data_IF_333028416488
#
_entry.id   IF_333028416488
#
_cell.length_a   1.000
_cell.length_b   1.000
_cell.length_c   1.000
_cell.angle_alpha   90.00
_cell.angle_beta   90.00
_cell.angle_gamma   90.00
#
_symmetry.space_group_name_H-M   'P 1'
#
loop_
_entity.id
_entity.type
_entity.pdbx_description
1 polymer ?
#
# COMPACT_ATOMS: atom_id res chain seq x y z
N UNK A 1 8.15 -10.75 -31.40
CA UNK A 1 7.97 -8.86 -31.33
C UNK A 1 6.10 -8.88 -30.57
N UNK A 2 5.63 -9.66 -30.51
CA UNK A 2 4.00 -9.47 -29.96
C UNK A 2 3.94 -9.95 -29.06
N UNK A 3 4.64 -10.94 -27.61
CA UNK A 3 5.56 -11.17 -26.37
C UNK A 3 5.24 -9.91 -25.37
N UNK A 4 6.35 -8.96 -25.95
CA UNK A 4 6.47 -7.11 -25.05
C UNK A 4 5.36 -7.13 -24.81
N UNK A 5 4.62 -6.84 -26.03
CA UNK A 5 3.19 -6.08 -25.87
C UNK A 5 2.17 -6.52 -24.77
N UNK A 6 1.85 -8.05 -24.38
CA UNK A 6 1.48 -8.77 -23.72
C UNK A 6 1.54 -8.48 -22.22
N UNK A 7 2.77 -8.85 -22.10
CA UNK A 7 3.62 -8.52 -20.74
C UNK A 7 3.21 -7.21 -19.95
N UNK A 8 3.62 -5.78 -20.84
CA UNK A 8 3.39 -4.72 -20.56
C UNK A 8 1.57 -4.22 -20.38
N UNK A 9 0.26 -5.18 -20.79
CA UNK A 9 -1.15 -4.58 -20.47
C UNK A 9 -1.26 -5.47 -18.86
N UNK A 10 -0.42 -6.83 -18.91
CA UNK A 10 -0.74 -7.66 -17.56
C UNK A 10 -0.16 -7.03 -16.39
N UNK A 11 1.00 -6.12 -16.40
CA UNK A 11 1.61 -5.67 -15.51
C UNK A 11 0.76 -4.06 -15.13
N UNK A 12 0.79 -3.25 -15.93
CA UNK A 12 -0.74 -1.99 -15.90
C UNK A 12 -1.97 -2.78 -15.29
N UNK A 13 -2.35 -3.54 -15.49
CA UNK A 13 -3.49 -4.40 -15.07
C UNK A 13 -3.42 -4.57 -13.62
N UNK A 14 -2.56 -5.53 -13.47
CA UNK A 14 -2.01 -5.51 -11.54
C UNK A 14 -1.51 -4.54 -10.70
N UNK A 15 -0.61 -3.51 -11.80
CA UNK A 15 -0.80 -2.26 -11.40
C UNK A 15 -1.65 -1.35 -10.70
N UNK A 16 -2.92 -1.12 -11.06
CA UNK A 16 -3.84 -0.55 -11.26
C UNK A 16 -5.15 -1.25 -10.69
N UNK A 17 -5.13 -2.50 -10.36
CA UNK A 17 -5.55 -3.24 -9.21
C UNK A 17 -5.20 -3.36 -7.57
N UNK A 18 -3.62 -3.47 -7.75
CA UNK A 18 -2.77 -3.07 -6.67
C UNK A 18 -3.16 -1.47 -6.49
N UNK A 19 -3.23 -0.16 -6.46
CA UNK A 19 -3.59 1.13 -6.36
C UNK A 19 -4.52 0.90 -5.60
N UNK A 20 -6.00 0.41 -7.01
CA UNK A 20 -7.35 0.56 -6.52
C UNK A 20 -7.51 -0.11 -4.96
N UNK A 21 -6.94 -1.74 -4.90
CA UNK A 21 -7.27 -2.77 -3.52
C UNK A 21 -6.79 -1.49 -2.20
N UNK A 22 -4.95 -0.60 -2.61
CA UNK A 22 -4.66 -0.25 -1.55
C UNK A 22 -5.34 1.33 -1.09
N UNK A 23 -6.17 1.55 -1.82
CA UNK A 23 -6.59 3.10 -1.58
C UNK A 23 -8.29 2.65 -0.62
N UNK A 24 -8.78 1.30 -0.85
CA UNK A 24 -9.92 0.90 -0.47
C UNK A 24 -9.33 0.90 0.89
N UNK A 25 -8.29 0.09 1.11
CA UNK A 25 -7.78 -0.57 2.17
C UNK A 25 -7.23 0.60 3.29
N UNK A 26 -6.76 1.37 2.98
CA UNK A 26 -6.07 2.87 3.59
C UNK A 26 -7.08 3.32 4.04
N UNK A 27 -8.59 3.60 3.49
CA UNK A 27 -9.30 4.15 4.11
C UNK A 27 -10.26 3.59 4.87
N UNK A 28 -10.18 2.29 4.51
CA UNK A 28 -10.76 1.39 6.01
C UNK A 28 -9.98 1.05 7.17
N UNK A 29 -8.36 1.40 7.22
CA UNK A 29 -7.96 1.97 7.92
C UNK A 29 -7.69 3.13 9.07
N UNK A 30 -7.48 3.34 7.80
CA UNK A 30 -7.79 5.70 8.32
C UNK A 30 -9.15 5.69 9.35
N UNK A 31 -10.08 4.84 9.11
CA UNK A 31 -11.85 4.98 9.59
C UNK A 31 -11.92 4.73 10.94
N UNK A 32 -10.67 3.15 10.98
CA UNK A 32 -10.51 2.19 12.67
C UNK A 32 -9.56 2.97 13.21
N UNK A 33 -8.44 3.86 12.33
CA UNK A 33 -7.69 4.92 13.63
C UNK A 33 -8.39 6.05 14.21
N UNK A 34 -9.52 6.46 13.26
CA UNK A 34 -10.09 7.25 13.92
C UNK A 34 -11.28 7.43 14.93
N UNK A 35 -11.87 6.01 14.74
CA UNK A 35 -12.70 5.66 15.58
C UNK A 35 -11.61 5.08 17.01
N UNK A 36 -10.84 4.66 17.20
CA UNK A 36 -9.45 4.49 18.33
C UNK A 36 -8.92 5.30 18.78
N UNK A 37 -9.27 6.58 18.03
CA UNK A 37 -8.84 7.80 18.00
C UNK A 37 -9.61 8.59 19.24
N UNK A 38 -11.06 8.73 18.85
CA UNK A 38 -12.18 9.50 19.39
C UNK A 38 -12.21 8.85 20.66
N UNK A 39 -12.43 6.87 20.39
CA UNK A 39 -12.77 6.61 21.97
C UNK A 39 -11.88 5.83 22.82
N UNK A 40 -10.60 6.74 22.67
CA UNK A 40 -9.23 6.34 23.64
C UNK A 40 -9.83 6.27 25.18
N UNK A 41 -10.72 7.30 25.66
CA UNK A 41 -10.92 7.08 26.99
C UNK A 41 -11.98 5.80 27.04
N UNK A 42 -12.40 5.10 26.83
CA UNK A 42 -13.30 3.85 26.58
C UNK A 42 -12.63 2.62 26.43
N UNK A 43 -11.03 2.84 25.72
CA UNK A 43 -10.20 1.77 25.35
C UNK A 43 -9.19 2.08 26.09
N UNK A 44 -8.91 1.98 27.23
CA UNK A 44 -7.76 1.80 27.84
C UNK A 44 -7.04 0.30 27.93
N UNK A 45 -7.57 -0.48 27.40
CA UNK A 45 -6.51 -1.53 27.56
C UNK A 45 -5.49 -1.69 27.10
N UNK A 46 -4.58 -2.28 27.00
CA UNK A 46 -3.07 -2.46 26.32
C UNK A 46 -3.18 -3.06 24.97
N UNK A 47 -3.84 -3.95 24.73
CA UNK A 47 -4.85 -4.47 23.49
C UNK A 47 -4.86 -2.86 22.35
N UNK A 48 -6.01 -1.84 22.63
CA UNK A 48 -6.56 -1.23 21.71
C UNK A 48 -4.56 -0.36 21.44
N UNK A 49 -3.74 -0.07 22.15
CA UNK A 49 -2.70 0.41 21.96
C UNK A 49 -2.04 0.31 20.77
N UNK A 50 -1.55 -1.48 21.01
CA UNK A 50 -1.22 -2.46 19.90
C UNK A 50 -1.97 -2.26 18.39
N UNK A 51 -3.24 -2.12 18.50
CA UNK A 51 -3.91 -2.43 17.37
C UNK A 51 -4.12 -1.21 16.79
N UNK A 52 -3.69 0.18 17.61
CA UNK A 52 -3.98 1.18 16.98
C UNK A 52 -2.01 1.21 16.36
N UNK A 53 -0.68 0.78 16.76
CA UNK A 53 0.17 0.57 15.90
C UNK A 53 0.17 -0.10 15.00
N UNK A 54 -0.51 -0.97 15.18
CA UNK A 54 -0.25 -2.02 13.91
C UNK A 54 -1.17 -1.10 12.70
N UNK A 55 -2.25 -0.66 13.48
CA UNK A 55 -2.87 0.08 12.43
C UNK A 55 -2.15 1.43 11.52
N UNK A 56 -1.16 1.86 12.18
CA UNK A 56 -0.52 2.98 11.19
C UNK A 56 0.53 2.17 10.77
N UNK A 57 1.09 0.86 11.05
CA UNK A 57 2.20 -0.01 10.28
C UNK A 57 1.36 -0.36 9.10
N UNK A 58 -0.16 -0.79 8.86
CA UNK A 58 -0.87 -1.12 7.87
C UNK A 58 -0.76 -0.17 6.64
N UNK A 59 -1.19 1.30 7.18
CA UNK A 59 -1.08 2.38 6.71
C UNK A 59 0.02 2.50 5.22
N UNK A 60 0.83 2.48 6.62
CA UNK A 60 2.25 2.77 5.85
C UNK A 60 2.79 1.82 4.64
N UNK A 61 2.84 0.66 5.17
CA UNK A 61 2.72 -0.58 4.06
C UNK A 61 1.79 -0.64 2.78
N UNK A 62 0.73 0.06 3.11
CA UNK A 62 -0.36 0.61 2.00
C UNK A 62 0.11 1.88 0.96
N UNK A 63 0.64 2.66 1.66
CA UNK A 63 1.43 3.29 0.94
C UNK A 63 2.56 3.54 0.27
N UNK A 64 2.96 2.23 0.51
CA UNK A 64 4.50 1.95 -0.16
C UNK A 64 3.87 0.88 -1.43
N UNK A 65 2.68 0.21 -0.78
CA UNK A 65 2.39 -0.28 -2.53
C UNK A 65 1.58 0.30 -3.36
N UNK A 66 1.06 1.25 -2.73
CA UNK A 66 0.35 2.78 -3.91
C UNK A 66 1.72 3.39 -4.39
N UNK A 67 2.76 3.32 -4.02
CA UNK A 67 4.10 3.86 -4.69
C UNK A 67 4.53 2.88 -5.61
N UNK A 68 4.96 1.34 -5.26
CA UNK A 68 5.02 0.14 -6.14
C UNK A 68 3.98 0.60 -7.52
N UNK A 69 2.59 0.32 -7.19
CA UNK A 69 1.68 0.38 -8.57
C UNK A 69 2.32 1.58 -9.23
N UNK A 70 2.36 2.93 -8.46
CA UNK A 70 2.38 3.84 -9.43
C UNK A 70 3.89 3.65 -10.03
N UNK A 71 4.94 3.27 -9.37
CA UNK A 71 6.31 3.17 -10.26
C UNK A 71 6.10 1.95 -11.61
N UNK A 72 5.59 1.39 -11.21
CA UNK A 72 4.97 0.42 -12.51
C UNK A 72 4.33 0.95 -13.78
N UNK A 73 3.01 1.64 -13.24
CA UNK A 73 2.41 2.57 -14.55
C UNK A 73 3.04 3.82 -15.00
N UNK A 74 4.42 4.20 -14.06
CA UNK A 74 4.82 4.94 -15.05
C UNK A 74 6.05 4.97 -16.27
N UNK A 75 6.14 3.16 -15.74
CA UNK A 75 7.79 2.66 -16.11
C UNK A 75 8.57 3.22 -16.17
N UNK A 76 8.99 3.42 -14.54
CA UNK A 76 10.47 3.96 -13.89
C UNK A 76 11.29 3.10 -13.70
N UNK A 77 12.29 3.54 -14.96
CA UNK A 77 13.38 2.36 -14.76
C UNK A 77 14.16 2.83 -13.44
N UNK A 78 14.57 2.19 -12.86
CA UNK A 78 14.85 1.96 -11.61
C UNK A 78 16.63 1.48 -11.83
N UNK A 79 17.46 2.39 -11.76
CA UNK A 79 19.06 1.89 -12.49
C UNK A 79 19.30 1.00 -11.41
N UNK A 80 19.41 0.52 -11.99
CA UNK A 80 19.85 -1.21 -11.19
C UNK A 80 21.42 -1.10 -11.17
N UNK A 81 21.69 -0.16 -10.42
CA UNK A 81 23.17 -0.30 -10.05
C UNK A 81 23.74 -2.02 -8.54
N UNK A 82 22.49 -2.33 -8.51
CA UNK A 82 22.72 -3.42 -7.65
C UNK A 82 23.48 -5.01 -8.72
N UNK A 83 23.21 -5.13 -9.97
CA UNK A 83 23.74 -6.08 -10.23
C UNK A 83 25.06 -5.85 -11.10
N UNK A 84 25.95 -5.07 -10.39
CA UNK A 84 27.18 -4.79 -10.77
C UNK A 84 28.47 -5.65 -9.96
N UNK A 85 28.11 -6.75 -8.77
CA UNK A 85 28.76 -7.00 -8.36
C UNK A 85 28.56 -9.26 -8.93
#
# INVERSE_FOLDING_TARGET
MTSLKEDGVDDTFCALVNIITAIIALFIYLLILAILRIRKDRFSAPVFSQMFHMGIADCIQLLIHLFGGVVTLVQFDMPTRLNQV
#
